data_IF_974423257126
#
_entry.id   IF_974423257126
#
_cell.length_a   1.000
_cell.length_b   1.000
_cell.length_c   1.000
_cell.angle_alpha   90.00
_cell.angle_beta   90.00
_cell.angle_gamma   90.00
#
_symmetry.space_group_name_H-M   'P 1'
#
loop_
_entity.id
_entity.type
_entity.pdbx_description
1 polymer ?
#
# COMPACT_ATOMS: atom_id res chain seq x y z
N UNK A 1 -4.55 -8.94 6.08
CA UNK A 1 -4.17 -10.52 6.01
C UNK A 1 -3.07 -10.88 6.26
N UNK A 2 -2.05 -10.25 5.30
CA UNK A 2 -0.21 -10.17 5.45
C UNK A 2 -0.24 -9.44 6.55
N UNK A 3 -0.78 -8.39 6.83
CA UNK A 3 -0.41 -7.20 7.49
C UNK A 3 -0.95 -7.57 8.81
N UNK A 4 -1.85 -8.74 9.29
CA UNK A 4 -1.80 -8.85 10.32
C UNK A 4 -1.33 -10.20 11.05
N UNK A 5 -0.81 -10.66 9.55
CA UNK A 5 0.15 -12.07 10.18
C UNK A 5 1.72 -11.22 10.59
N UNK A 6 2.13 -10.17 10.17
CA UNK A 6 2.98 -9.52 10.68
C UNK A 6 2.75 -9.12 12.24
N UNK A 7 1.72 -8.34 12.28
CA UNK A 7 1.33 -7.74 13.36
C UNK A 7 1.26 -8.50 15.04
N UNK A 8 0.83 -9.67 14.90
CA UNK A 8 0.54 -10.59 15.62
C UNK A 8 1.57 -11.68 15.47
N UNK A 9 1.93 -12.25 14.96
CA UNK A 9 2.98 -13.07 14.93
C UNK A 9 4.74 -12.81 14.54
N UNK A 10 4.83 -11.46 14.33
CA UNK A 10 5.79 -11.16 13.64
C UNK A 10 6.86 -11.57 13.01
N UNK A 11 5.67 -12.27 11.56
CA UNK A 11 6.34 -13.01 10.56
C UNK A 11 6.39 -12.30 9.46
N UNK A 12 7.15 -12.21 8.34
CA UNK A 12 6.92 -11.52 7.04
C UNK A 12 7.01 -13.16 5.99
N UNK A 13 5.90 -13.20 5.73
CA UNK A 13 5.70 -13.99 4.42
C UNK A 13 5.48 -13.87 3.22
N UNK A 14 6.52 -14.13 1.93
CA UNK A 14 6.06 -13.55 0.57
C UNK A 14 4.57 -14.20 0.34
N UNK A 15 4.28 -12.86 -0.63
CA UNK A 15 2.62 -13.29 -0.95
C UNK A 15 2.80 -14.51 -1.76
N UNK A 16 3.34 -15.01 -2.44
CA UNK A 16 2.91 -16.18 -3.23
C UNK A 16 2.95 -17.46 -2.16
N UNK A 17 3.25 -17.57 -0.77
CA UNK A 17 3.35 -17.93 0.31
C UNK A 17 1.72 -18.58 0.67
N UNK A 18 1.02 -17.81 0.22
CA UNK A 18 -0.72 -17.47 0.56
C UNK A 18 -1.04 -18.31 -0.39
N UNK A 19 -0.80 -18.17 -1.93
CA UNK A 19 -1.30 -19.00 -3.23
C UNK A 19 -0.66 -20.90 -3.16
N UNK A 20 0.42 -20.68 -2.58
CA UNK A 20 1.19 -22.47 -2.49
C UNK A 20 0.40 -22.75 -1.55
N UNK A 21 -0.34 -22.05 -0.20
CA UNK A 21 -0.36 -22.93 0.86
C UNK A 21 -2.04 -22.00 1.62
N UNK A 22 -2.99 -22.37 0.31
CA UNK A 22 -4.27 -22.18 0.27
C UNK A 22 -4.94 -22.46 2.00
N UNK A 23 -4.80 -22.82 2.52
CA UNK A 23 -5.19 -23.47 4.11
C UNK A 23 -4.45 -22.89 4.98
N UNK A 24 -4.74 -22.76 6.22
CA UNK A 24 -4.60 -22.28 7.45
C UNK A 24 -3.43 -23.51 8.03
N UNK A 25 -3.86 -24.90 7.95
CA UNK A 25 -2.98 -25.66 8.32
C UNK A 25 -1.57 -25.93 7.64
N UNK A 26 -1.79 -25.71 5.95
CA UNK A 26 -0.34 -25.46 5.31
C UNK A 26 0.46 -24.77 5.50
N UNK A 27 -0.54 -23.37 5.80
CA UNK A 27 0.43 -21.80 6.16
C UNK A 27 1.14 -21.89 7.23
N UNK A 28 0.52 -22.80 8.89
CA UNK A 28 0.81 -22.88 9.92
C UNK A 28 1.87 -23.16 9.75
N UNK A 29 2.42 -24.29 9.20
CA UNK A 29 3.77 -25.65 8.52
C UNK A 29 4.76 -24.49 8.33
N UNK A 30 4.47 -23.63 7.60
CA UNK A 30 5.58 -22.76 6.55
C UNK A 30 5.88 -21.64 7.55
N UNK A 31 4.79 -21.24 8.33
CA UNK A 31 5.23 -20.11 9.25
C UNK A 31 6.21 -20.16 10.08
N UNK A 32 6.43 -21.36 10.52
CA UNK A 32 7.75 -21.51 11.40
C UNK A 32 9.12 -21.11 10.48
N UNK A 33 9.02 -21.42 9.35
CA UNK A 33 10.36 -20.99 7.93
C UNK A 33 10.87 -19.70 8.09
N UNK A 34 9.88 -19.04 8.18
CA UNK A 34 10.05 -17.51 8.07
C UNK A 34 10.14 -16.80 9.30
N UNK A 35 10.45 -17.43 10.53
CA UNK A 35 10.50 -16.78 12.13
C UNK A 35 11.81 -16.31 11.96
N UNK A 36 12.96 -16.26 11.85
CA UNK A 36 14.45 -16.22 11.84
C UNK A 36 14.87 -15.10 10.66
N UNK A 37 14.07 -15.07 9.95
CA UNK A 37 14.42 -14.48 8.60
C UNK A 37 13.74 -13.12 8.27
N UNK A 38 13.15 -12.37 9.67
CA UNK A 38 12.45 -11.53 9.74
C UNK A 38 14.09 -10.12 9.41
N UNK A 39 14.70 -10.02 7.89
CA UNK A 39 15.51 -8.81 8.12
C UNK A 39 14.71 -7.60 8.55
N UNK A 40 16.23 -6.45 9.43
CA UNK A 40 15.77 -5.69 10.29
C UNK A 40 15.51 -4.09 9.06
N UNK A 41 14.05 -4.46 8.85
CA UNK A 41 13.95 -3.16 8.33
C UNK A 41 12.36 -3.20 8.00
N UNK A 42 11.83 -2.99 9.21
CA UNK A 42 10.25 -2.66 9.72
C UNK A 42 10.43 -1.72 8.52
N UNK A 43 9.43 -1.83 7.61
CA UNK A 43 9.24 -0.79 6.99
C UNK A 43 8.21 0.13 7.58
N UNK A 44 8.28 0.33 8.83
CA UNK A 44 7.57 1.38 9.99
C UNK A 44 7.41 2.57 8.74
N UNK A 45 5.84 2.92 8.63
CA UNK A 45 5.93 4.46 7.71
C UNK A 45 5.23 5.02 8.90
N UNK A 46 6.70 5.74 9.39
CA UNK A 46 6.81 6.51 10.28
C UNK A 46 5.85 7.89 10.07
N UNK A 47 4.83 8.33 11.56
CA UNK A 47 3.92 9.59 10.73
C UNK A 47 5.18 10.48 10.64
N UNK A 48 4.54 11.61 9.56
CA UNK A 48 4.93 12.64 8.95
C UNK A 48 5.15 13.72 9.74
N UNK A 49 6.45 14.39 10.54
CA UNK A 49 6.44 15.57 10.82
C UNK A 49 5.33 16.96 10.42
N UNK A 50 4.61 17.77 11.10
CA UNK A 50 4.27 18.55 10.89
C UNK A 50 5.05 20.39 10.90
N UNK A 51 5.50 20.78 10.07
CA UNK A 51 5.98 22.09 10.22
C UNK A 51 5.27 22.57 11.18
N UNK A 52 6.54 24.28 11.43
CA UNK A 52 5.50 25.36 12.45
C UNK A 52 4.50 26.10 11.50
N UNK A 53 4.54 25.79 10.16
CA UNK A 53 3.21 26.85 9.54
C UNK A 53 2.04 25.75 9.34
N UNK A 54 1.85 24.77 9.95
CA UNK A 54 1.13 23.75 9.90
C UNK A 54 0.99 22.56 8.49
N UNK A 55 1.81 23.01 7.52
CA UNK A 55 2.52 21.88 6.53
C UNK A 55 3.14 20.78 6.32
N UNK A 56 2.88 20.08 5.61
CA UNK A 56 3.61 18.71 5.55
C UNK A 56 4.31 18.56 4.30
N UNK A 57 5.65 18.21 4.55
CA UNK A 57 6.62 18.20 2.57
C UNK A 57 6.74 16.71 2.65
N UNK A 58 5.73 15.93 2.42
CA UNK A 58 5.83 14.84 1.95
C UNK A 58 6.47 14.85 0.40
N UNK A 59 7.69 14.16 0.57
CA UNK A 59 8.24 13.79 -0.93
C UNK A 59 7.54 13.17 -2.15
N UNK A 60 7.16 13.38 -3.19
CA UNK A 60 6.60 12.67 -4.43
C UNK A 60 7.13 11.49 -4.45
N UNK A 61 6.20 10.14 -4.72
CA UNK A 61 6.64 8.85 -4.66
C UNK A 61 6.93 9.04 -6.19
N UNK A 62 7.82 8.07 -6.29
CA UNK A 62 7.86 7.83 -7.72
C UNK A 62 6.94 7.71 -8.69
N UNK A 63 5.84 6.63 -8.01
CA UNK A 63 4.62 6.50 -8.88
C UNK A 63 3.88 8.55 -9.51
N UNK A 64 3.75 9.56 -8.85
CA UNK A 64 3.39 10.72 -8.26
C UNK A 64 4.99 11.53 -9.37
N UNK A 65 5.88 11.31 -9.47
CA UNK A 65 7.25 12.06 -10.26
C UNK A 65 7.13 11.64 -11.53
N UNK A 66 6.67 10.15 -11.81
CA UNK A 66 6.54 9.61 -12.95
C UNK A 66 5.04 10.37 -13.57
N UNK A 67 4.42 10.94 -13.16
CA UNK A 67 3.06 11.00 -13.87
C UNK A 67 3.25 12.85 -13.92
N UNK A 68 4.10 13.42 -13.14
CA UNK A 68 4.52 14.69 -12.90
C UNK A 68 5.41 15.06 -14.28
N UNK A 69 6.11 13.96 -14.66
CA UNK A 69 7.02 14.32 -16.24
C UNK A 69 6.63 14.13 -17.01
N UNK A 70 5.37 12.49 -16.96
CA UNK A 70 4.80 12.58 -18.46
C UNK A 70 3.74 14.02 -18.71
N UNK A 71 2.78 14.29 -17.55
CA UNK A 71 2.32 16.07 -17.68
C UNK A 71 3.18 16.58 -18.26
N UNK A 72 3.99 17.31 -17.58
CA UNK A 72 5.13 18.04 -17.84
C UNK A 72 5.65 17.69 -19.77
N UNK A 73 5.86 16.80 -19.81
CA UNK A 73 6.87 16.51 -21.52
C UNK A 73 5.54 16.64 -22.81
N UNK A 74 4.32 16.17 -22.33
CA UNK A 74 3.10 15.81 -23.15
C UNK A 74 2.46 16.91 -23.03
N UNK A 75 1.89 17.96 -22.07
CA UNK A 75 0.43 18.42 -21.94
C UNK A 75 -0.23 17.91 -21.16
N UNK A 76 -1.94 19.08 -21.15
CA UNK A 76 -2.27 18.26 -20.67
C UNK A 76 -3.33 16.99 -21.35
N UNK A 77 -3.86 16.07 -20.50
CA UNK A 77 -4.23 14.93 -21.21
C UNK A 77 -5.07 14.22 -19.71
N UNK A 78 -6.14 13.43 -20.15
CA UNK A 78 -7.29 12.90 -19.11
C UNK A 78 -6.65 11.17 -19.14
N UNK A 79 -5.48 11.03 -19.32
CA UNK A 79 -4.49 9.99 -19.34
C UNK A 79 -4.81 9.29 -18.11
N UNK A 80 -4.83 10.10 -17.00
CA UNK A 80 -4.56 9.65 -15.44
C UNK A 80 -5.80 10.21 -14.76
N UNK A 81 -7.08 10.97 -15.13
CA UNK A 81 -8.05 11.20 -14.90
C UNK A 81 -8.76 9.62 -14.25
N UNK A 82 -9.31 9.60 -13.19
CA UNK A 82 -9.80 7.94 -12.40
C UNK A 82 -11.86 8.91 -12.61
N UNK A 83 -12.32 9.17 -13.45
CA UNK A 83 -14.08 9.50 -13.38
C UNK A 83 -14.45 8.24 -12.85
N UNK A 84 -15.62 9.07 -11.87
CA UNK A 84 -16.48 7.76 -11.10
C UNK A 84 -17.95 8.26 -11.53
N UNK A 85 -18.59 7.74 -11.50
CA UNK A 85 -20.36 7.92 -11.18
C UNK A 85 -20.66 7.42 -10.12
N UNK A 86 -21.05 8.11 -9.13
CA UNK A 86 -22.37 6.98 -7.72
C UNK A 86 -23.44 7.82 -8.53
N UNK A 87 -24.47 6.90 -9.02
CA UNK A 87 -25.54 7.18 -9.79
C UNK A 87 -26.78 7.88 -8.91
N UNK A 88 -27.32 8.89 -9.36
CA UNK A 88 -28.36 9.85 -9.04
C UNK A 88 -28.71 9.97 -7.82
N UNK A 89 -28.75 10.44 -7.03
CA UNK A 89 -29.39 10.64 -5.71
C UNK A 89 -31.44 11.03 -6.19
N UNK A 90 -31.89 10.06 -6.21
CA UNK A 90 -33.03 9.98 -6.41
C UNK A 90 -33.89 10.68 -4.69
N UNK A 91 -33.84 11.81 -4.37
CA UNK A 91 -34.59 11.96 -3.49
C UNK A 91 -36.02 12.46 -3.59
N UNK A 92 -37.10 11.41 -3.44
CA UNK A 92 -38.38 11.97 -3.92
C UNK A 92 -38.04 12.71 -2.49
N UNK A 93 -39.26 14.01 -3.02
CA UNK A 93 -39.67 15.40 -1.80
C UNK A 93 -40.99 14.60 -1.62
#
# INVERSE_FOLDING_TARGET
MISRLREELGVRIPLNVLFECPTPAQLAEKIGEYREDAPEASLTIEPLEERNDGTFHAPASFAQQRIWVDEHLKGPSPRYNVPVATGGFSGSS
#
